data_IF_361236990498
#
_entry.id   IF_361236990498
#
_cell.length_a   1.000
_cell.length_b   1.000
_cell.length_c   1.000
_cell.angle_alpha   90.00
_cell.angle_beta   90.00
_cell.angle_gamma   90.00
#
_symmetry.space_group_name_H-M   'P 1'
#
loop_
_entity.id
_entity.type
_entity.pdbx_description
1 polymer ?
#
# COMPACT_ATOMS: atom_id res chain seq x y z
N UNK A 1 -1.86 2.95 20.06
CA UNK A 1 -1.94 3.11 18.73
C UNK A 1 -2.45 2.24 17.83
N UNK A 2 -3.95 1.65 17.29
CA UNK A 2 -4.16 0.60 16.56
C UNK A 2 -5.15 0.98 15.88
N UNK A 3 -6.33 1.62 15.79
CA UNK A 3 -7.17 1.61 15.03
C UNK A 3 -6.46 2.79 13.71
N UNK A 4 -5.69 3.61 14.25
CA UNK A 4 -5.52 4.83 12.89
C UNK A 4 -5.00 4.18 11.97
N UNK A 5 -3.80 3.39 12.06
CA UNK A 5 -3.32 2.72 11.31
C UNK A 5 -3.73 1.39 10.49
N UNK A 6 -4.63 0.37 11.21
CA UNK A 6 -5.71 -0.34 10.60
C UNK A 6 -6.63 0.61 9.55
N UNK A 7 -7.01 1.76 9.68
CA UNK A 7 -7.60 2.52 8.95
C UNK A 7 -6.72 2.74 7.67
N UNK A 8 -5.59 2.93 7.75
CA UNK A 8 -4.72 3.58 6.85
C UNK A 8 -4.46 2.72 5.81
N UNK A 9 -4.49 1.15 6.35
CA UNK A 9 -4.34 0.08 5.98
C UNK A 9 -5.68 -0.26 4.69
N UNK A 10 -6.67 0.15 5.10
CA UNK A 10 -7.93 -0.50 4.85
C UNK A 10 -7.74 0.40 3.53
N UNK A 11 -7.92 1.81 4.02
CA UNK A 11 -7.59 3.05 2.88
C UNK A 11 -6.88 2.87 1.61
N UNK A 12 -5.37 2.29 1.70
CA UNK A 12 -4.23 1.83 1.27
C UNK A 12 -4.75 0.67 0.06
N UNK A 13 -5.32 -0.30 0.80
CA UNK A 13 -5.61 -1.58 -0.01
C UNK A 13 -7.24 -0.95 -0.93
N UNK A 14 -8.20 0.08 -0.82
CA UNK A 14 -9.08 0.62 -1.24
C UNK A 14 -8.41 1.37 -2.66
N UNK A 15 -7.49 1.87 -2.42
CA UNK A 15 -6.59 2.43 -3.28
C UNK A 15 -5.98 2.25 -4.65
N UNK A 16 -5.70 0.58 -4.01
CA UNK A 16 -5.23 -0.26 -5.08
C UNK A 16 -5.64 -0.85 -5.93
N UNK A 17 -6.79 -1.23 -5.44
CA UNK A 17 -8.25 -1.75 -5.93
C UNK A 17 -8.76 -1.11 -6.76
N UNK A 18 -9.16 -0.27 -6.67
CA UNK A 18 -9.93 1.26 -7.09
C UNK A 18 -9.26 1.08 -8.92
N UNK A 19 -7.78 2.19 -8.39
CA UNK A 19 -6.82 2.13 -9.09
C UNK A 19 -6.97 0.65 -10.40
N UNK A 20 -6.72 -0.16 -9.90
CA UNK A 20 -6.79 -1.41 -10.94
C UNK A 20 -8.05 -1.58 -12.13
N UNK A 21 -9.22 -1.27 -11.04
CA UNK A 21 -10.32 -1.33 -11.49
C UNK A 21 -10.56 -0.26 -12.74
N UNK A 22 -10.01 0.68 -12.17
CA UNK A 22 -10.32 2.01 -13.17
C UNK A 22 -8.74 2.05 -14.56
N UNK A 23 -8.06 1.19 -14.32
CA UNK A 23 -6.68 0.94 -15.36
C UNK A 23 -7.98 -0.33 -16.22
N UNK A 24 -8.52 -1.38 -15.42
CA UNK A 24 -9.24 -2.00 -16.70
C UNK A 24 -10.09 -1.61 -17.13
N UNK A 25 -11.17 -0.75 -16.44
CA UNK A 25 -12.24 0.32 -16.89
C UNK A 25 -11.87 1.23 -18.83
N UNK A 26 -10.18 1.29 -18.11
CA UNK A 26 -9.56 2.24 -19.38
C UNK A 26 -9.84 1.52 -20.84
N UNK A 27 -9.52 0.04 -20.56
CA UNK A 27 -9.35 -1.08 -21.61
C UNK A 27 -10.75 -0.78 -22.39
N UNK A 28 -11.57 -0.31 -21.89
CA UNK A 28 -13.29 -0.87 -22.63
C UNK A 28 -13.95 0.91 -23.15
N UNK A 29 -13.50 1.69 -22.27
CA UNK A 29 -13.88 3.53 -22.39
C UNK A 29 -13.14 3.79 -23.09
N UNK A 30 -11.96 3.18 -23.88
CA UNK A 30 -10.56 4.62 -24.31
C UNK A 30 -10.63 5.84 -23.66
N UNK A 31 -10.78 6.05 -22.53
CA UNK A 31 -10.76 7.28 -22.24
C UNK A 31 -9.90 7.61 -21.42
N UNK A 32 -8.45 7.99 -21.46
CA UNK A 32 -6.88 8.36 -20.98
C UNK A 32 -6.89 8.71 -19.52
N UNK A 33 -8.00 9.56 -19.31
CA UNK A 33 -8.39 10.10 -18.09
C UNK A 33 -7.90 8.75 -16.79
N UNK A 34 -9.55 7.64 -17.41
CA UNK A 34 -9.30 6.26 -16.47
C UNK A 34 -7.98 5.81 -16.29
N UNK A 35 -6.99 5.56 -17.30
CA UNK A 35 -6.02 4.80 -17.66
C UNK A 35 -4.93 5.73 -16.69
N UNK A 36 -4.57 6.87 -16.50
CA UNK A 36 -3.59 7.99 -16.01
C UNK A 36 -4.12 7.78 -14.35
N UNK A 37 -5.12 7.96 -14.07
CA UNK A 37 -5.67 8.55 -12.81
C UNK A 37 -5.77 6.70 -11.99
N UNK A 38 -6.22 5.95 -12.94
CA UNK A 38 -6.03 4.21 -12.44
C UNK A 38 -4.71 4.20 -12.28
N UNK A 39 -3.50 4.10 -12.65
CA UNK A 39 -1.95 4.46 -12.47
C UNK A 39 -1.47 4.53 -11.47
N UNK A 40 -1.91 5.97 -11.89
CA UNK A 40 -1.65 7.04 -9.87
C UNK A 40 -2.32 6.02 -8.84
N UNK A 41 -3.21 5.97 -9.08
CA UNK A 41 -4.01 5.49 -7.50
C UNK A 41 -3.47 4.34 -6.90
N UNK A 42 -2.95 3.40 -8.21
CA UNK A 42 -2.18 1.98 -8.26
C UNK A 42 -1.17 2.02 -7.31
N UNK A 43 0.07 2.92 -8.20
CA UNK A 43 1.01 3.40 -7.81
C UNK A 43 1.50 3.99 -6.45
N UNK A 44 0.68 5.10 -6.16
CA UNK A 44 0.76 5.58 -4.97
C UNK A 44 0.27 4.48 -3.54
N UNK A 45 -0.86 3.95 -3.77
CA UNK A 45 -1.26 2.59 -2.88
C UNK A 45 -0.35 1.46 -2.61
N UNK A 46 0.77 1.32 -3.80
CA UNK A 46 1.24 0.03 -3.73
C UNK A 46 2.41 0.45 -3.07
N UNK A 47 2.93 1.72 -3.12
CA UNK A 47 4.41 2.69 -2.81
C UNK A 47 4.16 2.44 -1.35
N UNK A 48 2.83 2.98 -0.36
CA UNK A 48 2.73 3.48 0.33
C UNK A 48 2.36 1.88 1.10
N UNK A 49 1.90 0.93 0.83
CA UNK A 49 1.40 -0.69 1.22
C UNK A 49 3.03 -1.02 1.44
N UNK A 50 3.93 -0.75 0.23
CA UNK A 50 5.27 -1.30 0.67
C UNK A 50 5.63 -0.71 1.43
N UNK A 51 5.92 0.82 1.64
CA UNK A 51 6.31 1.45 2.66
C UNK A 51 6.31 1.06 4.25
N UNK A 52 4.69 0.74 4.39
CA UNK A 52 4.56 0.10 5.83
C UNK A 52 4.43 -1.38 5.90
N UNK A 53 4.72 -2.07 5.32
CA UNK A 53 5.43 -3.38 5.21
C UNK A 53 6.88 -3.35 5.45
N UNK A 54 7.74 -2.46 5.08
CA UNK A 54 9.52 -2.57 5.26
C UNK A 54 9.23 -1.58 6.77
N UNK A 55 8.66 -0.47 6.90
CA UNK A 55 9.01 -0.20 8.47
C UNK A 55 8.56 -1.32 9.48
N UNK A 56 7.91 -1.83 8.96
CA UNK A 56 7.00 -2.89 9.97
C UNK A 56 8.27 -4.42 10.12
N UNK A 57 8.67 -4.44 9.07
CA UNK A 57 10.12 -5.69 8.86
C UNK A 57 11.23 -4.97 9.58
N UNK A 58 11.46 -3.86 9.52
CA UNK A 58 12.80 -3.10 10.39
C UNK A 58 12.24 -3.47 11.68
N UNK A 59 10.95 -2.66 12.21
CA UNK A 59 10.90 -2.97 13.87
C UNK A 59 10.78 -4.40 14.05
N UNK A 60 10.59 -5.46 13.71
CA UNK A 60 10.78 -6.44 13.61
C UNK A 60 11.84 -7.09 13.93
N UNK A 61 12.89 -6.95 12.93
CA UNK A 61 14.49 -7.21 12.90
C UNK A 61 15.21 -6.66 13.91
N UNK A 62 14.44 -5.18 14.28
CA UNK A 62 15.45 -4.49 15.86
C UNK A 62 14.57 -5.31 17.30
N UNK A 63 13.46 -5.71 16.84
CA UNK A 63 13.43 -6.37 18.13
C UNK A 63 14.09 -7.98 18.42
N UNK A 64 14.34 -8.64 17.52
CA UNK A 64 14.78 -9.88 17.40
C UNK A 64 16.48 -9.29 17.56
N UNK A 65 16.97 -8.63 17.07
CA UNK A 65 18.44 -8.12 17.52
C UNK A 65 18.78 -7.80 18.66
N UNK A 66 17.90 -6.96 19.77
CA UNK A 66 17.49 -6.67 20.86
C UNK A 66 17.48 -7.74 21.53
N UNK A 67 16.63 -9.31 21.34
CA UNK A 67 16.54 -10.12 22.25
C UNK A 67 17.99 -10.94 22.21
N UNK A 68 18.65 -11.13 21.32
CA UNK A 68 19.84 -11.90 21.06
C UNK A 68 20.89 -10.93 21.65
N UNK A 69 20.64 -9.56 21.86
CA UNK A 69 22.04 -9.22 22.90
C UNK A 69 20.87 -9.31 24.63
N UNK A 70 20.32 -9.57 24.56
CA UNK A 70 19.97 -9.68 26.07
C UNK A 70 20.35 -10.86 26.82
N UNK A 71 20.55 -12.29 26.07
CA UNK A 71 21.10 -13.52 26.16
C UNK A 71 22.80 -13.25 26.32
#
# INVERSE_FOLDING_TARGET
MKRKDDVVWIITYLAIFIGFILMIKSVYDTVDFYFIGGLLLYTLGSYWFAYGRGYSMGRIAQRDEQRKKSD
#
